data_IF_867648146322
#
_entry.id   IF_867648146322
#
_cell.length_a   1.000
_cell.length_b   1.000
_cell.length_c   1.000
_cell.angle_alpha   90.00
_cell.angle_beta   90.00
_cell.angle_gamma   90.00
#
_symmetry.space_group_name_H-M   'P 1'
#
loop_
_entity.id
_entity.type
_entity.pdbx_description
1 polymer ?
#
# COMPACT_ATOMS: atom_id res chain seq x y z
N UNK A 1 57.97 9.49 -20.79
CA UNK A 1 57.34 8.81 -19.14
C UNK A 1 56.25 7.78 -19.86
N UNK A 2 55.34 8.54 -20.89
CA UNK A 2 54.30 7.61 -21.22
C UNK A 2 54.59 5.95 -22.08
N UNK A 3 55.80 5.57 -22.34
CA UNK A 3 56.21 4.28 -23.23
C UNK A 3 56.53 3.57 -22.53
N UNK A 4 56.98 4.06 -21.25
CA UNK A 4 58.08 3.10 -19.84
C UNK A 4 55.99 2.52 -19.37
N UNK A 5 55.00 2.92 -18.83
CA UNK A 5 53.88 3.29 -18.63
C UNK A 5 53.23 1.91 -19.66
N UNK A 6 53.32 2.04 -20.95
CA UNK A 6 52.58 1.19 -22.30
C UNK A 6 53.38 -0.17 -22.02
N UNK A 7 54.52 0.02 -21.69
CA UNK A 7 55.10 -1.32 -21.37
C UNK A 7 54.73 -2.27 -20.62
N UNK A 8 54.70 -1.19 -19.26
CA UNK A 8 54.51 -2.14 -18.08
C UNK A 8 52.95 -2.65 -18.58
N UNK A 9 51.96 -1.88 -18.95
CA UNK A 9 50.44 -2.56 -19.20
C UNK A 9 50.76 -3.25 -20.16
N UNK A 10 51.34 -4.14 -20.65
CA UNK A 10 51.24 -4.61 -22.20
C UNK A 10 51.90 -6.13 -21.12
N UNK A 11 53.28 -5.68 -20.40
CA UNK A 11 53.71 -6.76 -19.96
C UNK A 11 52.69 -7.59 -18.73
N UNK A 12 51.92 -6.48 -18.01
CA UNK A 12 51.00 -7.11 -17.36
C UNK A 12 49.95 -8.19 -17.64
N UNK A 13 49.31 -7.36 -18.78
CA UNK A 13 48.42 -7.97 -19.80
C UNK A 13 48.60 -9.38 -20.03
N UNK A 14 49.84 -9.72 -20.28
CA UNK A 14 50.88 -10.73 -21.29
C UNK A 14 51.21 -11.81 -19.65
N UNK A 15 51.09 -11.28 -18.62
CA UNK A 15 51.16 -12.22 -17.55
C UNK A 15 49.66 -12.67 -16.85
N UNK A 16 48.55 -11.93 -17.22
CA UNK A 16 47.60 -12.19 -16.98
C UNK A 16 47.03 -13.15 -17.96
N UNK A 17 47.12 -13.22 -19.51
CA UNK A 17 47.09 -13.96 -20.24
C UNK A 17 47.74 -15.49 -20.30
N UNK A 18 48.83 -15.52 -19.94
CA UNK A 18 49.75 -16.66 -19.62
C UNK A 18 49.42 -17.68 -18.58
N UNK A 19 48.35 -17.52 -17.48
CA UNK A 19 48.05 -18.15 -16.71
C UNK A 19 46.23 -17.78 -16.49
N UNK A 20 45.73 -18.31 -17.64
CA UNK A 20 44.69 -18.05 -17.68
C UNK A 20 43.52 -18.72 -16.77
N UNK A 21 44.20 -20.16 -16.13
CA UNK A 21 43.02 -20.51 -15.05
C UNK A 21 42.95 -19.66 -13.15
N UNK A 22 44.42 -18.90 -13.76
CA UNK A 22 44.52 -18.36 -12.01
C UNK A 22 43.73 -17.14 -12.23
N UNK A 23 43.69 -16.52 -13.60
CA UNK A 23 43.20 -15.04 -13.67
C UNK A 23 41.37 -15.02 -13.38
N UNK A 24 41.22 -16.33 -14.54
CA UNK A 24 39.69 -16.66 -14.48
C UNK A 24 38.95 -16.79 -12.71
N UNK A 25 39.84 -17.70 -12.39
CA UNK A 25 39.83 -17.71 -10.86
C UNK A 25 39.56 -16.72 -9.47
N UNK A 26 40.55 -15.99 -9.92
CA UNK A 26 40.89 -14.37 -9.16
C UNK A 26 39.93 -13.56 -9.50
N UNK A 27 39.45 -13.14 -10.74
CA UNK A 27 38.20 -12.91 -11.83
C UNK A 27 36.92 -13.27 -10.84
N UNK A 28 36.80 -14.79 -11.15
CA UNK A 28 35.05 -15.08 -10.54
C UNK A 28 35.19 -14.69 -9.00
N UNK A 29 36.18 -14.77 -8.20
CA UNK A 29 35.97 -14.63 -6.73
C UNK A 29 35.94 -12.95 -6.36
N UNK A 30 36.33 -12.17 -7.61
CA UNK A 30 36.49 -11.04 -7.47
C UNK A 30 34.84 -10.01 -7.53
N UNK A 31 34.43 -11.05 -8.77
CA UNK A 31 33.46 -10.68 -9.07
C UNK A 31 31.63 -11.06 -8.32
N UNK A 32 32.19 -12.24 -7.80
CA UNK A 32 30.86 -12.96 -6.80
C UNK A 32 31.36 -12.28 -5.66
N UNK A 33 32.12 -11.80 -4.99
CA UNK A 33 32.70 -11.11 -3.68
C UNK A 33 31.92 -9.51 -4.15
N UNK A 34 32.00 -8.26 -5.45
CA UNK A 34 31.54 -7.65 -5.96
C UNK A 34 30.20 -7.75 -5.90
N UNK A 35 29.62 -8.45 -6.39
CA UNK A 35 28.18 -8.53 -7.03
C UNK A 35 27.06 -9.04 -5.18
N UNK A 36 28.15 -10.02 -4.39
CA UNK A 36 27.31 -10.21 -3.34
C UNK A 36 26.84 -8.90 -1.83
N UNK A 37 27.72 -7.93 -2.28
CA UNK A 37 27.55 -6.95 -1.53
C UNK A 37 27.04 -5.81 -2.12
N UNK A 38 26.85 -6.30 -3.39
CA UNK A 38 26.00 -4.77 -4.55
C UNK A 38 24.35 -5.41 -3.87
N UNK A 39 24.13 -6.89 -3.95
CA UNK A 39 22.93 -7.35 -3.62
C UNK A 39 22.23 -7.99 -2.73
N UNK A 40 23.37 -7.63 -1.50
CA UNK A 40 23.37 -7.48 0.24
C UNK A 40 22.52 -6.19 0.25
N UNK A 41 23.25 -4.88 -0.24
CA UNK A 41 22.77 -3.67 -0.21
C UNK A 41 21.51 -3.36 -0.92
N UNK A 42 21.16 -3.60 -1.98
CA UNK A 42 20.04 -3.70 -3.08
C UNK A 42 19.18 -4.30 -2.11
N UNK A 43 18.55 -5.24 -1.43
CA UNK A 43 17.96 -5.83 -0.91
C UNK A 43 17.41 -5.45 0.67
N UNK A 44 18.72 -4.66 1.67
CA UNK A 44 18.40 -4.17 2.29
C UNK A 44 17.77 -2.63 2.13
N UNK A 45 17.77 -1.82 1.41
CA UNK A 45 17.26 -0.57 0.77
C UNK A 45 15.96 -0.75 0.07
N UNK A 46 15.76 -1.93 -0.38
CA UNK A 46 14.74 -2.20 -0.98
C UNK A 46 13.45 -2.85 0.20
N UNK A 47 13.94 -3.48 1.12
CA UNK A 47 13.23 -3.79 2.29
C UNK A 47 12.91 -2.56 2.91
N UNK A 48 13.97 -1.72 3.85
CA UNK A 48 13.74 -0.68 4.20
C UNK A 48 12.87 0.27 3.59
N UNK A 49 12.59 0.48 2.09
CA UNK A 49 11.59 1.28 1.43
C UNK A 49 9.92 0.58 1.58
N UNK A 50 10.33 -0.31 1.32
CA UNK A 50 9.03 -0.96 1.29
C UNK A 50 8.57 -1.42 2.75
N UNK A 51 8.99 -1.09 3.77
CA UNK A 51 8.85 -1.27 5.45
C UNK A 51 8.15 0.27 5.44
N UNK A 52 9.00 1.21 5.28
CA UNK A 52 8.79 3.01 4.99
C UNK A 52 7.08 3.31 4.61
N UNK A 53 6.90 2.73 3.14
CA UNK A 53 5.86 2.93 2.40
C UNK A 53 4.56 2.21 2.94
N UNK A 54 4.40 0.81 3.86
CA UNK A 54 3.57 0.08 4.11
C UNK A 54 3.63 0.93 5.59
N UNK A 55 4.25 1.64 6.41
CA UNK A 55 4.06 2.30 8.04
C UNK A 55 2.93 3.87 7.25
N UNK A 56 3.52 4.01 6.00
CA UNK A 56 2.67 5.29 5.66
C UNK A 56 1.78 4.99 5.17
N UNK A 57 1.53 3.89 4.56
CA UNK A 57 -0.29 3.85 4.35
C UNK A 57 -0.95 3.11 5.02
N UNK A 58 -0.54 2.74 6.48
CA UNK A 58 -1.33 2.40 8.04
C UNK A 58 -1.82 4.00 8.61
N UNK A 59 -1.22 5.37 8.11
CA UNK A 59 -1.93 6.44 8.41
C UNK A 59 -1.39 6.73 9.33
N UNK A 60 -0.12 6.65 9.86
CA UNK A 60 0.85 7.50 10.62
C UNK A 60 0.39 9.01 11.10
N UNK A 61 -0.62 9.49 10.63
CA UNK A 61 -1.47 10.83 10.90
C UNK A 61 -3.02 10.63 11.72
N UNK A 62 -3.05 9.06 11.89
CA UNK A 62 -4.50 8.71 11.85
C UNK A 62 -4.77 8.28 14.00
N UNK A 63 -5.34 9.15 14.01
CA UNK A 63 -5.95 8.23 15.50
C UNK A 63 -7.17 7.68 15.98
N UNK A 64 -7.55 7.15 15.72
CA UNK A 64 -8.40 6.01 16.41
C UNK A 64 -8.72 6.18 17.29
N UNK A 65 -10.64 7.17 17.68
CA UNK A 65 -11.01 7.04 19.18
C UNK A 65 -12.42 5.85 19.01
N UNK A 66 -11.86 4.93 19.58
CA UNK A 66 -12.76 4.11 20.29
C UNK A 66 -13.85 4.33 21.60
N UNK A 67 -14.94 4.23 20.79
CA UNK A 67 -16.40 4.71 22.31
C UNK A 67 -17.38 3.42 22.58
N UNK A 68 -16.85 2.72 23.25
CA UNK A 68 -17.67 1.62 24.26
C UNK A 68 -18.26 2.24 25.45
N UNK A 69 -18.91 3.09 25.20
CA UNK A 69 -19.60 3.62 26.32
C UNK A 69 -21.55 3.59 26.01
N UNK A 70 -21.92 2.44 26.76
CA UNK A 70 -23.66 2.67 26.78
C UNK A 70 -24.37 4.03 26.96
N UNK A 71 -23.47 4.84 27.88
CA UNK A 71 -23.98 5.88 28.01
C UNK A 71 -23.84 7.28 27.14
N UNK A 72 -22.97 7.09 25.98
CA UNK A 72 -22.70 8.66 25.21
C UNK A 72 -22.41 7.87 24.00
N UNK A 73 -23.16 8.61 23.10
CA UNK A 73 -23.22 8.14 21.38
C UNK A 73 -22.74 9.84 20.85
N UNK A 74 -22.12 9.31 19.91
CA UNK A 74 -21.37 10.92 19.19
C UNK A 74 -22.63 11.30 18.66
N UNK A 75 -22.73 12.41 18.10
CA UNK A 75 -23.78 13.36 17.48
C UNK A 75 -22.92 14.41 16.62
N UNK A 76 -23.56 14.67 15.44
CA UNK A 76 -22.47 15.60 14.77
C UNK A 76 -22.32 16.17 14.92
N UNK A 77 -22.46 17.28 16.08
CA UNK A 77 -22.19 18.58 16.77
C UNK A 77 -20.58 18.27 17.71
N UNK A 78 -20.46 16.61 17.73
CA UNK A 78 -18.97 16.52 18.42
C UNK A 78 -18.09 16.68 17.29
N UNK A 79 -18.63 16.22 15.79
CA UNK A 79 -17.45 16.15 14.82
C UNK A 79 -17.32 17.47 14.38
N UNK A 80 -18.12 18.44 14.99
CA UNK A 80 -17.86 19.61 14.68
C UNK A 80 -16.76 20.51 15.77
N UNK A 81 -16.96 19.78 16.81
CA UNK A 81 -16.35 20.38 18.01
C UNK A 81 -14.57 19.26 17.85
N UNK A 82 -14.52 18.35 17.32
CA UNK A 82 -13.02 17.71 16.79
C UNK A 82 -12.84 18.55 15.38
N UNK A 83 -13.18 19.02 14.70
CA UNK A 83 -12.53 19.68 13.63
C UNK A 83 -11.78 20.87 13.96
N UNK A 84 -12.58 21.51 15.22
CA UNK A 84 -12.50 23.00 15.23
C UNK A 84 -11.08 22.62 16.77
N UNK A 85 -10.20 21.48 16.78
CA UNK A 85 -8.92 21.43 17.31
C UNK A 85 -7.99 21.84 16.43
N UNK A 86 -7.07 22.33 17.08
CA UNK A 86 -5.85 22.49 16.05
C UNK A 86 -5.17 21.36 16.05
N UNK A 87 -4.49 21.18 14.66
CA UNK A 87 -3.97 20.05 14.04
C UNK A 87 -4.83 18.95 13.82
N UNK A 88 -6.02 18.96 13.52
CA UNK A 88 -7.02 17.94 12.79
C UNK A 88 -7.40 18.52 12.03
N UNK A 89 -7.33 17.62 10.71
CA UNK A 89 -7.84 17.89 8.99
C UNK A 89 -8.83 17.45 8.66
N UNK A 90 -9.00 16.29 8.98
CA UNK A 90 -10.26 15.83 8.53
C UNK A 90 -10.60 14.65 9.97
N UNK A 91 -12.09 14.69 9.82
CA UNK A 91 -12.32 13.36 11.00
C UNK A 91 -13.43 12.74 10.15
N UNK A 92 -13.23 11.31 10.38
CA UNK A 92 -14.22 10.59 9.69
C UNK A 92 -14.94 9.08 10.63
N UNK A 93 -16.24 9.65 11.19
CA UNK A 93 -16.60 8.47 12.01
C UNK A 93 -17.23 7.36 11.06
N UNK A 94 -17.07 6.11 11.47
CA UNK A 94 -16.92 4.81 11.19
C UNK A 94 -17.76 4.40 12.13
N UNK A 95 -18.69 3.22 11.44
CA UNK A 95 -19.32 2.02 12.11
C UNK A 95 -19.18 1.25 11.69
N UNK A 96 -18.77 -0.40 12.39
CA UNK A 96 -18.30 -1.76 11.63
C UNK A 96 -19.16 -2.55 12.14
N UNK A 97 -20.11 -3.16 10.90
CA UNK A 97 -21.19 -4.32 11.27
C UNK A 97 -20.66 -5.61 10.40
N UNK A 98 -20.32 -6.70 10.82
CA UNK A 98 -20.51 -7.88 10.53
C UNK A 98 -22.01 -8.27 9.60
N UNK A 99 -22.03 -8.19 8.35
CA UNK A 99 -22.99 -8.68 7.52
C UNK A 99 -22.35 -9.59 6.30
N UNK A 100 -23.66 -10.35 6.21
CA UNK A 100 -23.55 -11.02 4.80
C UNK A 100 -23.96 -10.27 3.57
N UNK A 101 -23.35 -10.34 2.45
CA UNK A 101 -23.51 -9.30 1.37
C UNK A 101 -24.17 -10.87 0.55
N UNK A 102 -25.14 -10.52 -0.46
CA UNK A 102 -25.48 -11.71 -1.42
C UNK A 102 -25.50 -10.58 -2.75
N UNK A 103 -25.62 -11.42 -3.96
CA UNK A 103 -25.97 -10.94 -5.11
C UNK A 103 -26.36 -11.99 -6.07
N UNK A 104 -27.66 -12.01 -6.53
CA UNK A 104 -28.52 -12.67 -7.20
C UNK A 104 -28.52 -13.79 -5.81
N UNK A 105 -27.52 -15.05 -6.64
CA UNK A 105 -27.78 -16.61 -5.75
C UNK A 105 -26.65 -16.96 -5.11
N UNK A 106 -25.71 -15.28 -5.26
CA UNK A 106 -24.31 -15.97 -4.70
C UNK A 106 -23.75 -15.06 -3.54
N UNK A 107 -23.65 -15.93 -2.42
CA UNK A 107 -23.54 -15.13 -1.30
C UNK A 107 -22.00 -15.57 -0.86
N UNK A 108 -21.51 -14.58 -0.22
CA UNK A 108 -20.34 -13.93 0.75
C UNK A 108 -20.77 -14.07 1.64
N UNK A 109 -20.33 -15.18 2.55
CA UNK A 109 -20.43 -15.50 4.03
C UNK A 109 -20.26 -14.49 5.10
N UNK A 110 -19.03 -13.76 5.01
CA UNK A 110 -18.88 -12.65 5.75
C UNK A 110 -18.21 -11.12 4.75
N UNK A 111 -18.90 -10.24 5.52
CA UNK A 111 -18.31 -9.08 4.84
C UNK A 111 -18.61 -8.43 6.06
N UNK A 112 -17.51 -7.29 6.16
CA UNK A 112 -17.71 -6.51 7.18
C UNK A 112 -17.95 -4.96 6.39
N UNK A 113 -19.24 -4.58 6.96
CA UNK A 113 -19.90 -3.39 6.33
C UNK A 113 -19.29 -2.39 7.31
N UNK A 114 -18.49 -1.12 6.57
CA UNK A 114 -18.81 0.05 7.04
C UNK A 114 -19.51 1.08 6.78
N UNK A 115 -20.05 1.69 7.55
CA UNK A 115 -21.10 2.88 7.68
C UNK A 115 -19.81 4.05 8.19
N UNK A 116 -20.10 4.74 7.24
CA UNK A 116 -18.77 6.06 7.22
C UNK A 116 -19.16 7.25 6.64
N UNK A 117 -18.57 8.25 6.40
CA UNK A 117 -18.70 9.60 5.47
C UNK A 117 -17.61 9.07 4.68
N UNK A 118 -17.79 10.68 3.83
CA UNK A 118 -17.08 9.96 2.03
C UNK A 118 -15.38 10.44 3.06
N UNK A 119 -15.13 11.38 3.83
CA UNK A 119 -13.74 11.48 4.28
C UNK A 119 -12.88 9.97 4.62
N UNK A 120 -13.88 9.24 5.28
CA UNK A 120 -13.07 7.85 5.88
C UNK A 120 -11.73 7.40 4.33
N UNK A 121 -11.98 6.67 3.44
CA UNK A 121 -11.11 7.05 2.57
C UNK A 121 -10.27 7.35 2.50
N UNK A 122 -10.15 9.11 2.48
CA UNK A 122 -9.08 9.83 2.54
C UNK A 122 -8.11 9.87 4.07
N UNK A 123 -8.89 9.67 4.86
CA UNK A 123 -8.37 9.10 6.35
C UNK A 123 -7.36 8.35 6.14
N UNK A 124 -7.67 7.35 6.06
CA UNK A 124 -7.17 5.53 6.04
C UNK A 124 -6.01 5.45 4.60
N UNK A 125 -5.99 6.49 4.09
CA UNK A 125 -5.52 6.37 2.92
C UNK A 125 -5.62 5.78 1.53
N UNK A 126 -6.73 5.24 1.57
CA UNK A 126 -7.38 4.27 0.77
C UNK A 126 -7.49 5.06 -0.72
N UNK A 127 -7.47 4.59 -1.71
CA UNK A 127 -7.64 5.22 -3.74
C UNK A 127 -8.68 3.98 -4.10
N UNK A 128 -10.08 4.53 -4.97
CA UNK A 128 -10.73 3.99 -5.82
C UNK A 128 -10.07 3.71 -6.96
N UNK A 129 -9.93 2.69 -7.08
CA UNK A 129 -8.90 1.76 -8.48
C UNK A 129 -10.25 1.95 -9.97
N UNK A 130 -11.69 1.84 -9.80
CA UNK A 130 -13.03 1.99 -10.55
C UNK A 130 -14.12 2.69 -9.62
N UNK A 131 -14.79 3.62 -10.82
CA UNK A 131 -16.36 3.63 -9.94
C UNK A 131 -15.82 5.14 -9.95
N UNK A 132 -16.56 5.91 -8.62
CA UNK A 132 -16.76 7.03 -7.87
C UNK A 132 -16.44 6.92 -6.44
N UNK A 133 -15.89 7.74 -5.48
CA UNK A 133 -16.25 8.25 -4.13
C UNK A 133 -17.30 8.55 -3.68
N UNK A 134 -18.05 7.95 -2.59
CA UNK A 134 -19.22 8.59 -1.68
C UNK A 134 -19.05 10.17 -2.10
N UNK A 135 -19.88 10.96 -2.05
CA UNK A 135 -20.19 12.51 -1.95
C UNK A 135 -21.34 13.03 -0.44
N UNK A 136 -20.93 14.16 0.34
CA UNK A 136 -22.01 14.46 0.79
C UNK A 136 -23.10 14.69 0.31
N UNK A 137 -23.80 14.85 -1.24
CA UNK A 137 -24.68 14.38 -1.56
C UNK A 137 -25.52 13.08 -1.66
N UNK A 138 -24.73 12.03 -1.42
CA UNK A 138 -25.14 10.47 -0.98
C UNK A 138 -25.50 10.55 0.28
N UNK A 139 -24.91 11.57 1.11
CA UNK A 139 -25.44 11.69 2.80
C UNK A 139 -27.04 12.30 2.99
N UNK A 140 -26.77 13.61 2.34
CA UNK A 140 -27.79 14.44 2.16
C UNK A 140 -29.24 13.62 1.78
N UNK A 141 -29.15 12.93 0.34
CA UNK A 141 -30.36 12.49 -0.05
C UNK A 141 -30.15 10.99 0.26
N UNK A 142 -30.03 10.09 1.67
CA UNK A 142 -30.12 8.90 1.48
C UNK A 142 -29.64 7.95 0.66
N UNK A 143 -28.80 8.42 -0.10
CA UNK A 143 -28.42 7.47 -1.47
C UNK A 143 -27.98 5.88 -0.81
N UNK A 144 -28.37 4.50 -1.80
CA UNK A 144 -28.01 3.96 -1.22
C UNK A 144 -26.80 3.10 -2.01
N UNK A 145 -25.83 3.96 -2.05
CA UNK A 145 -24.41 3.43 -2.73
C UNK A 145 -23.50 3.01 -1.19
N UNK A 146 -22.44 2.23 -2.21
CA UNK A 146 -21.49 1.56 -1.46
C UNK A 146 -20.54 1.53 -1.93
N UNK A 147 -19.01 0.82 -1.86
CA UNK A 147 -17.47 0.83 -1.94
C UNK A 147 -17.30 -0.34 -1.86
N UNK A 148 -16.87 -1.49 -2.37
CA UNK A 148 -16.37 -2.75 -2.39
C UNK A 148 -15.14 -2.68 -2.55
N UNK A 149 -14.25 -3.93 -1.64
CA UNK A 149 -13.24 -4.16 -1.76
C UNK A 149 -12.62 -5.14 -2.89
N UNK A 150 -11.73 -5.36 -3.34
CA UNK A 150 -11.42 -6.42 -4.14
C UNK A 150 -11.58 -7.63 -4.46
N UNK A 151 -11.35 -8.09 -3.32
CA UNK A 151 -11.81 -9.49 -3.24
C UNK A 151 -13.09 -9.99 -3.25
N UNK A 152 -14.08 -8.71 -2.45
CA UNK A 152 -15.58 -9.11 -2.14
C UNK A 152 -15.95 -8.86 -4.02
N UNK A 153 -15.38 -8.01 -4.81
CA UNK A 153 -15.88 -7.61 -5.76
C UNK A 153 -15.61 -9.02 -6.87
N UNK A 154 -14.67 -9.67 -6.39
CA UNK A 154 -14.46 -10.93 -7.40
C UNK A 154 -15.22 -12.21 -6.97
N UNK A 155 -15.33 -12.34 -5.56
CA UNK A 155 -16.40 -13.25 -5.08
C UNK A 155 -18.02 -12.86 -5.58
N UNK A 156 -18.73 -11.77 -5.41
CA UNK A 156 -19.66 -11.28 -6.01
C UNK A 156 -19.98 -11.48 -7.16
N UNK A 157 -19.22 -10.67 -8.40
CA UNK A 157 -19.03 -10.56 -9.93
C UNK A 157 -18.18 -11.14 -10.42
N UNK A 158 -17.10 -11.77 -10.06
CA UNK A 158 -16.32 -12.43 -10.75
C UNK A 158 -15.16 -11.70 -12.04
N UNK A 159 -15.47 -11.72 -13.32
CA UNK A 159 -14.86 -11.35 -14.02
C UNK A 159 -15.66 -9.78 -14.29
N UNK A 160 -16.91 -9.95 -14.01
CA UNK A 160 -17.78 -8.56 -14.57
C UNK A 160 -17.83 -7.46 -13.39
N UNK A 161 -17.74 -5.93 -14.15
CA UNK A 161 -17.50 -4.85 -13.70
C UNK A 161 -19.06 -4.71 -12.77
N UNK A 162 -18.31 -4.63 -11.21
CA UNK A 162 -19.20 -4.14 -10.43
C UNK A 162 -20.12 -2.85 -10.76
N UNK A 163 -19.25 -1.77 -11.06
CA UNK A 163 -19.54 -0.25 -11.03
C UNK A 163 -21.25 -0.48 -11.74
N UNK A 164 -21.95 0.42 -11.00
CA UNK A 164 -23.30 0.63 -10.91
C UNK A 164 -24.23 -0.61 -10.78
N UNK A 165 -23.64 -2.14 -10.75
CA UNK A 165 -24.03 -2.97 -10.02
C UNK A 165 -24.84 -3.20 -8.62
N UNK A 166 -26.23 -4.09 -8.20
CA UNK A 166 -26.70 -3.68 -6.91
C UNK A 166 -26.03 -4.84 -6.46
N UNK A 167 -26.23 -4.78 -4.83
CA UNK A 167 -25.84 -6.12 -3.82
C UNK A 167 -26.93 -5.59 -2.55
N UNK A 168 -27.00 -7.00 -2.04
CA UNK A 168 -28.40 -6.99 -0.70
C UNK A 168 -27.30 -7.35 0.40
#
# INVERSE_FOLDING_TARGET
MMTKFKNILKGSIKNILSNKLRSLLTMLGLVIGIASVIVLVGIGNGTSSKISSQVQSLGTDVLTLNINSSDYSLDYSDIDSLLNLQNIELVAPYKTISSTVSRESTTSSRANLIATTPDYLETIGLTISSGRLLSEIDLENYNKVCLIGNDLAEDLFSLSNPVGQSIK
#
